data_IF_197296606804
#
_entry.id   IF_197296606804
#
_cell.length_a   1.000
_cell.length_b   1.000
_cell.length_c   1.000
_cell.angle_alpha   90.00
_cell.angle_beta   90.00
_cell.angle_gamma   90.00
#
_symmetry.space_group_name_H-M   'P 1'
#
loop_
_entity.id
_entity.type
_entity.pdbx_description
1 polymer ?
#
# COMPACT_ATOMS: atom_id res chain seq x y z
N UNK A 1 21.38 35.90 36.04
CA UNK A 1 20.43 35.71 34.50
C UNK A 1 19.91 34.35 34.24
N UNK A 2 18.68 33.91 34.63
CA UNK A 2 18.43 32.61 34.81
C UNK A 2 18.53 32.19 33.17
N UNK A 3 18.67 31.43 32.56
CA UNK A 3 18.14 31.32 31.01
C UNK A 3 17.27 29.84 31.11
N UNK A 4 16.20 30.62 30.63
CA UNK A 4 15.13 29.47 30.40
C UNK A 4 15.28 28.44 29.05
N UNK A 5 15.67 27.18 29.88
CA UNK A 5 15.65 26.07 28.53
C UNK A 5 14.38 25.67 28.20
N UNK A 6 14.12 25.70 27.18
CA UNK A 6 12.83 25.49 26.05
C UNK A 6 12.95 24.05 25.74
N UNK A 7 12.02 23.41 26.38
CA UNK A 7 12.03 21.77 25.73
C UNK A 7 10.95 21.71 24.53
N UNK A 8 11.34 20.93 23.20
CA UNK A 8 10.54 20.48 22.70
C UNK A 8 9.11 20.05 22.91
N UNK A 9 8.00 20.31 22.31
CA UNK A 9 6.98 18.81 23.08
C UNK A 9 7.03 17.72 22.38
N UNK A 10 6.89 17.03 23.59
CA UNK A 10 6.53 15.46 23.06
C UNK A 10 5.64 15.38 21.69
N UNK A 11 5.73 14.78 21.01
CA UNK A 11 4.99 13.95 19.83
C UNK A 11 4.04 13.33 20.51
N UNK A 12 3.14 13.31 20.32
CA UNK A 12 1.43 13.13 20.90
C UNK A 12 1.01 12.64 19.32
N UNK A 13 0.50 11.23 19.59
CA UNK A 13 -0.45 10.88 18.72
C UNK A 13 -2.25 10.84 18.99
N UNK A 14 -2.70 11.67 18.91
CA UNK A 14 -4.26 11.71 19.05
C UNK A 14 -5.11 10.41 18.62
N UNK A 15 -5.84 10.33 19.94
CA UNK A 15 -6.36 8.97 19.91
C UNK A 15 -7.33 9.50 18.66
N UNK A 16 -7.88 10.84 18.32
CA UNK A 16 -8.86 11.02 17.67
C UNK A 16 -8.67 11.95 16.41
N UNK A 17 -8.16 11.50 15.32
CA UNK A 17 -7.89 11.74 13.85
C UNK A 17 -8.53 10.81 12.49
N UNK A 18 -9.00 11.61 11.81
CA UNK A 18 -9.57 11.14 10.76
C UNK A 18 -7.82 11.02 10.01
N UNK A 19 -7.26 9.99 9.41
CA UNK A 19 -6.54 9.77 8.56
C UNK A 19 -6.86 9.72 6.54
N UNK A 20 -6.95 10.75 6.09
CA UNK A 20 -6.71 10.40 4.81
C UNK A 20 -6.05 9.74 4.10
N UNK A 21 -6.21 8.75 3.28
CA UNK A 21 -5.58 7.46 2.79
C UNK A 21 -5.56 7.35 1.54
N UNK A 22 -4.95 7.51 0.12
CA UNK A 22 -4.87 7.17 -0.94
C UNK A 22 -4.61 5.98 -1.08
N UNK A 23 -5.50 5.45 -2.17
CA UNK A 23 -5.11 3.74 -2.39
C UNK A 23 -4.91 3.49 -3.74
N UNK A 24 -3.25 3.42 -4.30
CA UNK A 24 -3.57 2.77 -5.75
C UNK A 24 -3.09 1.58 -5.79
N UNK A 25 -3.73 0.40 -6.78
CA UNK A 25 -3.84 -0.67 -6.71
C UNK A 25 -3.32 -0.86 -9.04
N UNK A 26 -2.45 -1.06 -8.91
CA UNK A 26 -1.81 -1.54 -9.95
C UNK A 26 -1.90 -3.07 -10.33
N UNK A 27 -3.78 -3.46 -11.03
CA UNK A 27 -4.28 -4.98 -11.81
C UNK A 27 -2.97 -5.33 -12.75
N UNK A 28 -2.59 -4.75 -13.70
CA UNK A 28 -2.15 -4.92 -14.72
C UNK A 28 -1.18 -6.29 -14.48
N UNK A 29 -0.61 -6.39 -13.18
CA UNK A 29 0.09 -7.40 -13.51
C UNK A 29 -0.49 -8.76 -12.16
N UNK A 30 -2.07 -8.80 -12.09
CA UNK A 30 -2.20 -9.94 -11.20
C UNK A 30 -2.09 -11.26 -11.85
N UNK A 31 -2.32 -11.37 -13.17
CA UNK A 31 -2.21 -12.23 -13.88
C UNK A 31 -1.03 -12.67 -15.16
N UNK A 32 0.23 -11.85 -14.83
CA UNK A 32 1.37 -11.96 -15.19
C UNK A 32 1.87 -13.16 -15.25
N UNK A 33 2.74 -14.05 -16.24
CA UNK A 33 3.62 -14.96 -15.80
C UNK A 33 4.99 -14.47 -14.78
N UNK A 34 5.44 -15.25 -14.03
CA UNK A 34 6.36 -14.76 -13.39
C UNK A 34 7.48 -14.14 -14.35
N UNK A 35 8.14 -14.68 -15.83
CA UNK A 35 9.08 -14.34 -16.20
C UNK A 35 8.37 -12.75 -17.36
N UNK A 36 7.50 -12.64 -16.91
CA UNK A 36 6.65 -11.47 -17.83
C UNK A 36 6.49 -12.10 -19.58
N UNK A 37 6.97 -12.75 -19.69
CA UNK A 37 6.44 -13.17 -21.22
C UNK A 37 5.17 -13.96 -21.33
N UNK A 38 3.99 -13.71 -20.78
CA UNK A 38 2.77 -14.30 -20.81
C UNK A 38 1.51 -13.90 -19.78
N UNK A 39 0.33 -14.60 -19.66
CA UNK A 39 -0.23 -13.95 -18.94
C UNK A 39 -0.94 -15.55 -18.34
N UNK A 40 -1.25 -15.59 -17.14
CA UNK A 40 -1.91 -16.69 -16.07
C UNK A 40 -3.42 -16.90 -16.65
N UNK A 41 -4.26 -17.99 -16.58
CA UNK A 41 -5.32 -18.13 -16.75
C UNK A 41 -5.90 -17.98 -15.48
N UNK A 42 -6.92 -17.46 -14.88
CA UNK A 42 -7.49 -17.14 -13.83
C UNK A 42 -8.07 -18.16 -13.25
N UNK A 43 -8.48 -18.85 -13.91
CA UNK A 43 -8.99 -20.44 -13.22
C UNK A 43 -8.52 -21.40 -12.57
N UNK A 44 -6.77 -21.23 -12.89
CA UNK A 44 -5.35 -21.90 -12.49
C UNK A 44 -5.27 -21.55 -11.16
N UNK A 45 -5.22 -20.18 -10.79
CA UNK A 45 -4.78 -18.96 -9.52
C UNK A 45 -5.53 -19.56 -8.19
N UNK A 46 -7.11 -20.28 -8.76
CA UNK A 46 -7.74 -20.55 -7.11
C UNK A 46 -7.21 -21.09 -6.31
N UNK A 47 -7.62 -21.10 -5.48
CA UNK A 47 -7.05 -22.22 -3.93
C UNK A 47 -7.33 -23.60 -4.29
N UNK A 48 -5.75 -24.02 -4.18
CA UNK A 48 -4.72 -25.38 -4.61
C UNK A 48 -4.66 -25.43 -5.86
N UNK A 49 -4.61 -24.53 -6.89
CA UNK A 49 -4.45 -24.05 -8.10
C UNK A 49 -2.89 -24.34 -8.48
N UNK A 50 -2.11 -24.31 -9.51
CA UNK A 50 -0.64 -24.36 -9.76
C UNK A 50 -0.48 -22.73 -9.68
N UNK A 51 -1.17 -21.56 -9.72
CA UNK A 51 -0.54 -20.50 -9.82
C UNK A 51 -1.52 -19.69 -8.43
N UNK A 52 -1.92 -20.44 -8.01
CA UNK A 52 -2.57 -19.48 -6.46
C UNK A 52 -1.20 -18.73 -5.65
N UNK A 53 -0.43 -19.31 -5.15
CA UNK A 53 0.62 -18.67 -4.86
C UNK A 53 1.23 -17.39 -5.58
N UNK A 54 1.50 -17.30 -7.12
CA UNK A 54 1.80 -16.19 -7.90
C UNK A 54 0.72 -15.43 -7.30
N UNK A 55 0.19 -15.62 -8.11
CA UNK A 55 -1.30 -14.38 -8.16
C UNK A 55 -1.54 -14.01 -6.89
N UNK A 56 -1.89 -14.71 -6.06
CA UNK A 56 -1.87 -13.94 -4.31
C UNK A 56 -0.76 -13.15 -3.79
N UNK A 57 0.63 -13.17 -4.80
CA UNK A 57 1.96 -11.94 -4.53
C UNK A 57 1.64 -11.12 -4.95
N UNK A 58 1.31 -11.21 -6.16
CA UNK A 58 1.04 -10.16 -7.11
C UNK A 58 0.09 -9.55 -6.90
N UNK A 59 -1.08 -9.70 -6.37
CA UNK A 59 -1.89 -9.19 -5.54
C UNK A 59 -1.64 -8.10 -4.69
N UNK A 60 -0.78 -8.62 -3.85
CA UNK A 60 -0.47 -8.34 -1.81
C UNK A 60 0.55 -6.89 -2.75
N UNK A 61 1.46 -7.47 -3.45
CA UNK A 61 2.44 -6.62 -4.01
C UNK A 61 1.55 -4.85 -4.89
N UNK A 62 0.69 -5.61 -5.78
CA UNK A 62 -0.19 -4.09 -6.07
C UNK A 62 -0.84 -3.24 -5.41
N UNK A 63 -0.57 -3.49 -4.41
CA UNK A 63 -1.06 -2.31 -3.43
C UNK A 63 -0.24 -1.70 -2.73
N UNK A 64 -0.61 0.22 -3.01
CA UNK A 64 0.70 0.73 -2.73
C UNK A 64 -0.85 2.35 -1.60
N UNK A 65 -0.27 2.36 -0.61
CA UNK A 65 -1.08 2.99 0.45
C UNK A 65 -0.24 4.47 0.52
N UNK A 66 -0.86 5.51 0.57
CA UNK A 66 -0.11 6.81 1.13
C UNK A 66 -0.70 8.03 1.84
N UNK A 67 -0.26 9.19 2.46
CA UNK A 67 -1.39 9.86 3.01
C UNK A 67 -1.09 10.63 2.00
N UNK A 68 -2.98 11.18 1.85
CA UNK A 68 -3.10 12.27 1.21
C UNK A 68 -4.34 13.08 1.98
N UNK A 69 -3.66 14.39 1.97
CA UNK A 69 -4.26 15.07 2.83
C UNK A 69 -5.14 16.16 2.09
N UNK A 70 -5.05 16.56 0.60
CA UNK A 70 -6.20 16.82 0.05
C UNK A 70 -6.90 16.68 -0.98
N UNK A 71 -6.83 15.15 -0.78
CA UNK A 71 -7.41 13.97 -1.59
C UNK A 71 -7.36 14.40 -3.40
N UNK A 72 -6.54 14.76 -3.74
CA UNK A 72 -6.17 15.06 -5.21
C UNK A 72 -5.87 13.56 -5.92
N UNK A 73 -5.30 12.66 -4.71
CA UNK A 73 -4.65 10.99 -5.26
C UNK A 73 -3.28 10.70 -5.80
N UNK A 74 -2.52 12.10 -5.61
CA UNK A 74 -0.95 12.32 -5.28
C UNK A 74 -0.47 12.25 -3.77
N UNK A 75 0.55 12.28 -3.89
CA UNK A 75 1.21 12.11 -2.58
C UNK A 75 2.03 13.54 -2.25
N UNK A 76 1.42 14.00 -0.75
CA UNK A 76 2.11 15.28 -0.20
C UNK A 76 3.29 15.07 0.06
#
# INVERSE_FOLDING_TARGET
EVEDVVFAEPVEVAVDGEVQVTLHVDVTRWFASEDGAGLVNPAEANDGGPFESLVERQIRDSFRAFHDGDLDGAAD
#
